data_IF_428406212522
#
_entry.id   IF_428406212522
#
_cell.length_a   1.000
_cell.length_b   1.000
_cell.length_c   1.000
_cell.angle_alpha   90.00
_cell.angle_beta   90.00
_cell.angle_gamma   90.00
#
_symmetry.space_group_name_H-M   'P 1'
#
loop_
_entity.id
_entity.type
_entity.pdbx_description
1 polymer ?
#
# COMPACT_ATOMS: atom_id res chain seq x y z
N UNK A 1 34.03 2.31 -5.16
CA UNK A 1 35.00 3.79 -5.47
C UNK A 1 33.79 4.08 -3.85
N UNK A 2 34.15 4.42 -3.07
CA UNK A 2 33.96 5.01 -1.80
C UNK A 2 33.74 6.36 -1.99
N UNK A 3 32.25 6.83 -1.99
CA UNK A 3 31.40 7.68 -2.11
C UNK A 3 32.04 8.73 -0.92
N UNK A 4 32.56 9.86 -0.96
CA UNK A 4 32.91 10.88 0.44
C UNK A 4 32.14 11.08 1.37
N UNK A 5 31.87 10.72 2.94
CA UNK A 5 31.35 11.17 3.40
C UNK A 5 30.15 12.84 3.29
N UNK A 6 30.50 13.98 2.88
CA UNK A 6 29.97 14.78 2.95
C UNK A 6 29.03 14.73 1.75
N UNK A 7 28.84 13.52 0.76
CA UNK A 7 28.01 13.42 -0.29
C UNK A 7 26.94 12.73 0.56
N UNK A 8 27.29 11.77 1.04
CA UNK A 8 26.22 10.97 1.72
C UNK A 8 25.47 11.34 2.61
N UNK A 9 25.82 12.41 3.33
CA UNK A 9 24.78 13.48 4.43
C UNK A 9 23.94 14.27 3.70
N UNK A 10 24.56 14.89 2.52
CA UNK A 10 23.60 15.60 1.77
C UNK A 10 22.69 14.66 0.99
N UNK A 11 22.85 13.84 0.25
CA UNK A 11 21.93 12.44 -0.01
C UNK A 11 21.01 12.32 1.01
N UNK A 12 21.30 11.76 1.98
CA UNK A 12 19.91 11.86 3.37
C UNK A 12 19.56 12.36 3.58
N UNK A 13 20.15 13.93 3.34
CA UNK A 13 19.05 15.26 3.78
C UNK A 13 17.96 15.29 2.57
N UNK A 14 18.55 15.17 1.52
CA UNK A 14 17.62 15.17 0.37
C UNK A 14 16.44 14.08 0.75
N UNK A 15 17.05 12.94 0.54
CA UNK A 15 15.79 11.74 0.77
C UNK A 15 14.73 12.30 1.85
N UNK A 16 15.06 12.48 2.98
CA UNK A 16 14.61 12.83 4.16
C UNK A 16 13.09 14.01 3.78
N UNK A 17 13.95 15.45 3.40
CA UNK A 17 13.01 15.96 3.00
C UNK A 17 12.04 15.69 1.71
N UNK A 18 12.51 15.22 0.52
CA UNK A 18 11.36 14.37 0.00
C UNK A 18 10.80 13.65 0.48
N UNK A 19 10.68 12.97 1.54
CA UNK A 19 10.20 11.75 2.34
C UNK A 19 8.93 13.34 3.49
N UNK A 20 9.42 14.09 3.36
CA UNK A 20 8.62 14.72 4.29
C UNK A 20 7.82 15.62 3.46
N UNK A 21 8.01 15.90 2.37
CA UNK A 21 7.29 16.64 1.06
C UNK A 21 6.22 15.53 0.60
N UNK A 22 6.43 14.09 0.28
CA UNK A 22 4.95 13.66 0.33
C UNK A 22 4.41 12.75 1.06
N UNK A 23 5.09 12.92 2.47
CA UNK A 23 3.80 12.42 3.71
C UNK A 23 2.99 13.41 3.84
N UNK A 24 3.09 14.80 3.68
CA UNK A 24 2.37 16.19 3.68
C UNK A 24 1.57 16.13 2.10
N UNK A 25 1.79 15.86 1.15
CA UNK A 25 1.34 15.57 0.18
C UNK A 25 -0.04 14.54 0.25
N UNK A 26 0.38 13.33 0.78
CA UNK A 26 -0.32 12.08 0.79
C UNK A 26 -1.53 12.51 2.05
N UNK A 27 -1.23 13.36 2.94
CA UNK A 27 -2.11 14.07 4.02
C UNK A 27 -3.34 14.29 3.24
N UNK A 28 -2.33 15.73 3.00
CA UNK A 28 -3.56 16.93 1.87
C UNK A 28 -4.57 16.19 0.34
N UNK A 29 -3.72 15.65 -0.06
CA UNK A 29 -4.40 14.88 -1.20
C UNK A 29 -5.44 14.19 -0.72
N UNK A 30 -5.06 13.06 0.69
CA UNK A 30 -6.42 12.32 1.02
C UNK A 30 -7.45 12.68 1.81
N UNK A 31 -7.27 14.34 2.44
CA UNK A 31 -8.30 14.83 2.70
C UNK A 31 -9.26 15.46 2.14
N UNK A 32 -8.94 16.09 0.95
CA UNK A 32 -9.41 17.32 0.26
C UNK A 32 -9.49 16.91 -1.38
N UNK A 33 -8.44 15.95 -1.69
CA UNK A 33 -8.64 15.43 -3.33
C UNK A 33 -7.53 15.68 -3.72
N UNK A 34 -7.23 15.15 -5.20
CA UNK A 34 -6.00 15.43 -5.54
C UNK A 34 -5.86 17.12 -6.36
N UNK A 35 -7.37 17.11 -6.53
CA UNK A 35 -7.74 18.65 -7.77
C UNK A 35 -7.97 19.60 -6.78
N UNK A 36 -7.81 19.52 -5.15
CA UNK A 36 -8.19 20.79 -4.78
C UNK A 36 -7.08 21.30 -3.60
N UNK A 37 -5.91 20.37 -4.24
CA UNK A 37 -4.53 20.71 -3.30
C UNK A 37 -3.89 21.71 -3.79
N UNK A 38 -3.22 22.28 -4.46
CA UNK A 38 -2.02 23.12 -4.61
C UNK A 38 -0.52 22.73 -4.25
N UNK A 39 0.47 23.04 -4.83
CA UNK A 39 2.01 22.98 -4.58
C UNK A 39 2.50 23.85 -4.22
N UNK A 40 1.59 25.60 -3.72
CA UNK A 40 1.66 26.14 -2.45
C UNK A 40 1.60 25.94 -1.11
N UNK A 41 0.43 25.43 -1.11
CA UNK A 41 -0.16 24.77 -0.23
C UNK A 41 0.50 23.76 0.81
N UNK A 42 0.83 22.73 -0.32
CA UNK A 42 2.44 21.33 -0.04
C UNK A 42 3.14 22.07 0.67
N UNK A 43 3.74 23.17 -0.34
CA UNK A 43 5.02 23.94 0.44
C UNK A 43 4.88 24.44 1.92
N UNK A 44 3.68 25.19 1.86
CA UNK A 44 3.58 25.86 3.21
C UNK A 44 3.25 24.74 4.34
N UNK A 45 2.73 23.70 4.00
CA UNK A 45 2.34 22.55 4.78
C UNK A 45 3.80 22.03 5.18
N UNK A 46 4.13 21.46 4.36
CA UNK A 46 5.96 20.93 4.83
C UNK A 46 6.65 21.65 5.41
N UNK A 47 6.32 22.78 5.52
CA UNK A 47 7.55 24.01 6.47
C UNK A 47 8.85 24.00 5.04
N UNK A 48 8.52 23.89 4.03
CA UNK A 48 9.60 24.08 2.78
C UNK A 48 9.35 25.56 1.97
N UNK A 49 10.23 26.35 1.36
CA UNK A 49 10.12 27.06 0.07
C UNK A 49 9.31 26.64 -0.96
N UNK A 50 8.83 27.27 -1.58
CA UNK A 50 8.02 26.74 -2.78
C UNK A 50 8.78 26.73 -4.13
N UNK A 51 10.44 27.42 -4.23
CA UNK A 51 11.34 27.15 -5.28
C UNK A 51 12.15 25.54 -4.62
N UNK A 52 11.90 25.25 -3.31
CA UNK A 52 12.55 24.17 -2.73
C UNK A 52 12.21 22.94 -2.99
N UNK A 53 10.36 23.19 -2.65
CA UNK A 53 9.53 22.39 -3.39
C UNK A 53 9.73 22.04 -5.00
N UNK A 54 9.79 22.46 -6.00
CA UNK A 54 9.87 22.87 -7.46
C UNK A 54 11.28 22.29 -7.46
N UNK A 55 12.42 21.94 -6.30
CA UNK A 55 13.93 21.08 -7.00
C UNK A 55 13.51 19.68 -6.53
N UNK A 56 12.32 19.33 -6.31
CA UNK A 56 11.95 18.13 -6.10
C UNK A 56 10.75 17.04 -6.61
N UNK A 57 9.80 18.10 -7.12
CA UNK A 57 8.63 17.58 -7.98
C UNK A 57 8.33 19.34 -8.86
N UNK A 58 8.61 18.81 -10.25
CA UNK A 58 8.11 19.77 -10.78
C UNK A 58 6.62 19.95 -11.15
N UNK A 59 5.90 19.32 -10.89
CA UNK A 59 3.87 19.60 -10.80
C UNK A 59 3.69 18.38 -9.60
N UNK A 60 2.15 18.82 -9.58
CA UNK A 60 1.45 18.30 -8.93
C UNK A 60 1.26 16.61 -9.16
N UNK A 61 1.06 16.59 -10.79
CA UNK A 61 1.26 15.41 -11.16
C UNK A 61 2.04 14.07 -11.04
N UNK A 62 3.15 14.81 -10.89
CA UNK A 62 4.57 14.34 -10.15
C UNK A 62 4.79 13.94 -9.27
N UNK A 63 4.44 14.69 -7.64
CA UNK A 63 4.17 14.46 -6.43
C UNK A 63 3.38 13.30 -6.39
N UNK A 64 2.10 13.53 -7.04
CA UNK A 64 0.94 12.61 -6.87
C UNK A 64 1.88 11.19 -7.26
N UNK A 65 2.21 11.22 -8.49
CA UNK A 65 2.70 9.29 -9.04
C UNK A 65 3.84 9.33 -8.31
N UNK A 66 4.39 10.37 -7.14
CA UNK A 66 5.85 9.37 -6.70
C UNK A 66 4.75 9.08 -5.48
N UNK A 67 4.28 9.97 -5.10
CA UNK A 67 2.87 9.39 -3.55
C UNK A 67 3.03 7.97 -4.34
N UNK A 68 2.56 7.08 -5.04
CA UNK A 68 1.84 6.16 -5.54
C UNK A 68 2.41 5.35 -5.61
N UNK A 69 3.72 5.75 -6.36
CA UNK A 69 5.02 4.41 -6.48
C UNK A 69 5.58 4.09 -5.10
N UNK A 70 5.92 5.27 -3.94
CA UNK A 70 6.19 4.91 -2.79
C UNK A 70 5.40 3.57 -1.67
N UNK A 71 4.23 4.08 -2.49
CA UNK A 71 3.21 3.38 -1.76
C UNK A 71 3.32 1.86 -2.40
N UNK A 72 3.47 1.91 -3.82
CA UNK A 72 3.64 0.31 -3.98
C UNK A 72 5.11 -0.33 -3.46
N UNK A 73 6.11 0.46 -3.39
CA UNK A 73 7.41 0.31 -3.33
C UNK A 73 7.40 -0.39 -1.38
N UNK A 74 6.57 0.28 -0.65
CA UNK A 74 6.64 -0.29 0.59
C UNK A 74 5.61 -1.63 1.04
N UNK A 75 4.85 -1.85 -0.45
CA UNK A 75 3.87 -2.64 -0.12
C UNK A 75 4.71 -4.04 -0.73
N UNK A 76 5.76 -3.65 -1.88
CA UNK A 76 6.73 -4.79 -2.13
C UNK A 76 7.26 -5.36 -1.17
N UNK A 77 8.13 -4.58 -0.50
CA UNK A 77 8.81 -4.66 0.86
C UNK A 77 7.51 -5.58 1.74
N UNK A 78 6.40 -5.01 1.97
CA UNK A 78 5.82 -6.42 2.42
C UNK A 78 5.61 -7.88 2.24
N UNK A 79 5.28 -7.69 0.82
CA UNK A 79 5.51 -8.78 -0.05
C UNK A 79 6.52 -9.68 0.10
N UNK A 80 8.00 -9.13 0.07
CA UNK A 80 9.01 -9.91 0.54
C UNK A 80 9.36 -10.90 1.89
N UNK A 81 8.91 -9.89 2.60
CA UNK A 81 8.54 -10.59 4.28
C UNK A 81 7.73 -11.98 3.95
N UNK A 82 6.48 -11.66 3.15
CA UNK A 82 6.25 -13.18 3.09
C UNK A 82 6.86 -14.63 2.05
N UNK A 83 8.04 -14.33 1.70
CA UNK A 83 8.63 -15.18 1.23
C UNK A 83 8.86 -16.57 2.24
N UNK A 84 8.94 -17.44 1.63
CA UNK A 84 8.37 -19.05 2.06
C UNK A 84 10.10 -19.07 3.38
N UNK A 85 10.00 -19.44 4.44
CA UNK A 85 11.29 -19.35 5.49
C UNK A 85 10.57 -20.15 6.47
N UNK A 86 10.01 -21.71 5.75
CA UNK A 86 9.29 -22.27 6.55
C UNK A 86 8.24 -22.00 7.92
N UNK A 87 7.61 -21.05 7.39
CA UNK A 87 6.60 -20.62 7.94
C UNK A 87 4.80 -21.44 7.49
N UNK A 88 4.02 -22.07 8.01
CA UNK A 88 2.75 -22.26 7.42
C UNK A 88 2.39 -21.37 7.07
N UNK A 89 1.43 -21.39 5.42
CA UNK A 89 0.98 -20.82 4.29
C UNK A 89 -0.10 -20.23 5.29
N UNK A 90 -1.06 -20.80 6.47
CA UNK A 90 -1.40 -19.29 7.40
C UNK A 90 -0.57 -18.30 7.99
N UNK A 91 0.16 -18.86 8.62
CA UNK A 91 1.43 -17.54 9.61
C UNK A 91 1.93 -16.46 8.16
N UNK A 92 1.67 -17.09 7.08
CA UNK A 92 2.20 -16.22 5.63
C UNK A 92 1.08 -15.37 5.50
N UNK A 93 -0.17 -15.94 5.62
CA UNK A 93 -1.22 -14.91 4.83
C UNK A 93 -1.26 -14.27 6.24
N UNK A 94 -1.39 -14.35 7.24
CA UNK A 94 -1.22 -13.40 8.70
C UNK A 94 -0.14 -12.33 8.88
N UNK A 95 1.25 -12.33 8.06
CA UNK A 95 1.62 -11.40 7.62
C UNK A 95 1.77 -10.43 6.34
N UNK A 96 1.34 -11.37 5.29
CA UNK A 96 0.99 -10.28 4.63
C UNK A 96 -0.10 -9.31 4.72
N UNK A 97 -1.60 -9.86 5.83
CA UNK A 97 -2.32 -9.11 5.79
C UNK A 97 -2.09 -7.99 7.06
N UNK A 98 -1.26 -8.49 8.06
CA UNK A 98 -0.82 -7.63 9.24
C UNK A 98 -0.10 -6.46 8.05
N UNK A 99 0.64 -6.74 7.35
CA UNK A 99 1.86 -5.40 6.80
C UNK A 99 1.05 -4.82 6.07
N UNK A 100 0.17 -5.47 5.47
CA UNK A 100 -0.83 -4.28 4.72
C UNK A 100 -1.65 -3.48 5.13
N UNK A 101 -2.11 -4.27 6.67
CA UNK A 101 -3.23 -3.16 7.08
C UNK A 101 -1.93 -2.18 8.20
N UNK A 102 -0.65 -2.30 8.14
CA UNK A 102 0.03 -1.29 8.69
C UNK A 102 0.32 -0.21 8.12
N UNK A 103 0.18 -0.54 6.94
CA UNK A 103 0.37 0.35 5.14
C UNK A 103 -0.38 1.57 5.16
N UNK A 104 -1.74 0.53 5.66
CA UNK A 104 -3.17 1.73 5.37
C UNK A 104 -2.88 2.26 6.18
N UNK A 105 -2.43 1.89 7.90
CA UNK A 105 -2.51 3.17 9.09
C UNK A 105 -1.50 4.40 9.19
N UNK A 106 -0.52 4.08 8.05
CA UNK A 106 0.30 5.29 7.72
C UNK A 106 -0.23 6.18 7.19
N UNK A 107 -1.81 6.54 6.06
CA UNK A 107 -2.10 7.17 5.08
C UNK A 107 -3.56 7.02 4.90
N UNK A 108 -4.69 6.37 5.58
CA UNK A 108 -5.94 5.63 5.14
C UNK A 108 -6.74 6.55 4.50
N UNK A 109 -7.10 7.87 4.15
CA UNK A 109 -7.21 8.92 3.97
C UNK A 109 -6.81 8.83 1.88
N UNK A 110 -5.41 8.63 2.36
CA UNK A 110 -4.66 8.44 0.87
C UNK A 110 -4.64 7.13 0.05
N UNK A 111 -5.10 6.20 0.85
CA UNK A 111 -5.30 4.75 0.80
C UNK A 111 -6.63 4.89 -0.08
N UNK A 112 -7.96 5.71 0.86
CA UNK A 112 -9.28 5.45 0.36
C UNK A 112 -9.37 6.34 -0.86
N UNK A 113 -8.73 7.10 -1.50
CA UNK A 113 -8.61 7.95 -2.60
C UNK A 113 -7.80 7.36 -3.40
N UNK A 114 -6.94 6.59 -3.28
CA UNK A 114 -6.03 5.59 -4.14
C UNK A 114 -7.20 4.87 -4.84
N UNK A 115 -8.10 3.97 -3.58
CA UNK A 115 -9.11 3.04 -3.83
C UNK A 115 -10.27 3.64 -4.90
N UNK A 116 -10.82 4.88 -4.65
CA UNK A 116 -11.57 5.18 -5.38
C UNK A 116 -11.24 5.91 -6.84
N UNK A 117 -9.79 6.09 -7.23
CA UNK A 117 -9.71 6.18 -8.85
C UNK A 117 -9.60 5.40 -9.25
N UNK A 118 -9.25 4.17 -8.83
CA UNK A 118 -9.37 2.76 -9.77
C UNK A 118 -10.88 2.93 -10.60
N UNK A 119 -11.89 3.30 -9.86
CA UNK A 119 -12.84 3.40 -10.78
C UNK A 119 -13.52 4.35 -11.64
N UNK A 120 -12.49 5.53 -11.82
CA UNK A 120 -12.61 6.40 -12.29
C UNK A 120 -11.89 6.68 -13.33
N UNK A 121 -11.91 6.22 -14.84
CA UNK A 121 -11.13 6.32 -15.75
C UNK A 121 -10.80 7.85 -16.70
N UNK A 122 -11.28 8.65 -16.07
CA UNK A 122 -11.03 10.31 -16.86
C UNK A 122 -10.38 11.58 -15.83
N UNK A 123 -8.83 11.15 -15.05
CA UNK A 123 -8.60 12.58 -15.05
C UNK A 123 -7.00 12.07 -15.12
N UNK A 124 -6.95 13.34 -16.00
CA UNK A 124 -5.10 13.33 -15.73
C UNK A 124 -4.23 13.56 -14.63
N UNK A 125 -3.41 12.71 -14.76
CA UNK A 125 -2.39 12.12 -13.74
C UNK A 125 -2.91 10.65 -13.49
N UNK A 126 -3.82 10.29 -14.01
CA UNK A 126 -4.58 8.39 -13.87
C UNK A 126 -4.07 7.67 -14.54
N UNK A 127 -3.16 7.38 -15.40
CA UNK A 127 -2.74 6.52 -15.97
C UNK A 127 -1.37 5.82 -15.35
N UNK A 128 -0.31 6.98 -14.55
CA UNK A 128 0.52 6.68 -13.52
C UNK A 128 -0.32 5.96 -12.78
N UNK A 129 -0.89 6.82 -11.75
CA UNK A 129 -1.46 6.19 -10.74
C UNK A 129 -2.43 4.68 -10.81
N UNK A 130 -3.28 4.55 -11.87
CA UNK A 130 -4.03 3.65 -12.42
C UNK A 130 -2.78 2.51 -13.01
N UNK A 131 -2.02 2.80 -13.48
CA UNK A 131 -0.80 1.70 -13.36
C UNK A 131 -0.21 1.35 -12.33
N UNK A 132 0.29 1.99 -11.58
CA UNK A 132 0.92 1.36 -9.81
C UNK A 132 -0.21 0.75 -9.53
N UNK A 133 -1.59 1.17 -9.04
CA UNK A 133 -2.64 0.12 -8.66
C UNK A 133 -2.71 -0.92 -9.52
N UNK A 134 -2.81 -1.24 -10.65
CA UNK A 134 -2.82 -2.28 -11.63
C UNK A 134 -1.64 -3.46 -10.69
N UNK A 135 -0.50 -2.79 -11.05
CA UNK A 135 0.95 -3.53 -10.55
C UNK A 135 0.21 -4.01 -9.14
N UNK A 136 -0.01 -2.83 -8.26
CA UNK A 136 -0.10 -3.45 -6.86
C UNK A 136 -1.69 -5.07 -6.45
N UNK A 137 -2.49 -4.45 -7.50
CA UNK A 137 -3.29 -5.68 -7.52
C UNK A 137 -3.24 -7.41 -8.12
N UNK A 138 -1.89 -7.20 -9.21
CA UNK A 138 -1.68 -8.11 -9.84
C UNK A 138 -0.30 -9.31 -9.14
N UNK A 139 0.43 -8.44 -7.94
CA UNK A 139 1.60 -8.52 -7.20
C UNK A 139 0.37 -9.48 -6.07
N UNK A 140 -0.87 -8.90 -5.67
CA UNK A 140 -1.34 -9.44 -4.69
C UNK A 140 -2.20 -10.68 -5.10
N UNK A 141 -2.53 -10.83 -6.21
CA UNK A 141 -3.30 -11.80 -6.43
C UNK A 141 -2.27 -13.20 -6.95
N UNK A 142 -0.81 -13.09 -7.61
CA UNK A 142 0.12 -13.35 -7.41
C UNK A 142 0.35 -14.05 -5.99
N UNK A 143 0.77 -13.40 -4.86
CA UNK A 143 1.11 -14.28 -3.79
C UNK A 143 0.08 -14.32 -2.99
N UNK A 144 -1.33 -14.37 -2.81
CA UNK A 144 -2.44 -14.92 -2.83
C UNK A 144 -2.83 -15.97 -3.27
N UNK A 145 -2.40 -16.37 -4.36
CA UNK A 145 -1.94 -17.69 -5.45
C UNK A 145 -1.30 -18.57 -4.87
N UNK A 146 0.04 -18.42 -4.73
CA UNK A 146 1.11 -19.19 -3.97
C UNK A 146 0.84 -19.34 -2.72
N UNK A 147 0.18 -18.61 -1.94
CA UNK A 147 0.11 -18.99 -0.71
C UNK A 147 -1.38 -20.03 -0.55
N UNK A 148 -2.31 -19.99 -1.26
CA UNK A 148 -3.08 -21.05 -1.80
C UNK A 148 -2.92 -21.94 -1.90
N UNK A 149 -2.13 -22.15 -2.86
CA UNK A 149 -1.98 -23.67 -3.73
C UNK A 149 -0.77 -24.14 -2.37
N UNK A 150 -0.15 -23.40 -1.86
CA UNK A 150 0.86 -23.77 -0.77
C UNK A 150 0.01 -24.80 0.34
N UNK A 151 -1.18 -23.51 0.71
CA UNK A 151 -2.04 -24.22 1.94
C UNK A 151 -2.94 -25.92 1.36
N UNK A 152 -3.09 -25.49 0.34
CA UNK A 152 -3.98 -27.13 0.02
C UNK A 152 -2.83 -27.86 -0.24
N UNK A 153 -1.80 -27.77 -0.36
CA UNK A 153 -0.64 -28.84 -0.55
C UNK A 153 0.14 -29.18 1.00
N UNK A 154 -0.14 -28.53 2.22
CA UNK A 154 0.37 -28.71 3.37
C UNK A 154 -1.16 -29.10 4.39
N UNK A 155 -2.59 -29.29 3.60
CA UNK A 155 -3.27 -29.60 4.15
C UNK A 155 -4.16 -28.45 4.65
N UNK A 156 -3.43 -27.37 5.31
CA UNK A 156 -3.62 -26.54 5.89
C UNK A 156 -5.34 -26.12 5.33
N UNK A 157 -5.98 -26.36 4.03
CA UNK A 157 -7.11 -25.64 3.31
C UNK A 157 -7.31 -27.20 2.06
N UNK A 158 -8.63 -26.96 2.33
CA UNK A 158 -10.01 -28.00 1.58
C UNK A 158 -9.10 -28.38 -0.17
N UNK A 159 -8.85 -29.59 0.29
CA UNK A 159 -8.19 -29.81 -1.47
C UNK A 159 -8.82 -29.64 -2.63
N UNK A 160 -10.20 -29.90 -2.29
CA UNK A 160 -11.27 -29.35 -3.58
C UNK A 160 -11.68 -27.67 -3.55
N UNK A 161 -10.48 -27.38 -3.13
CA UNK A 161 -10.28 -25.53 -3.92
C UNK A 161 -10.01 -25.57 -5.01
N UNK A 162 -10.30 -24.79 -5.48
CA UNK A 162 -10.10 -23.91 -6.96
C UNK A 162 -9.12 -22.70 -6.85
N UNK A 163 -7.91 -23.17 -6.73
CA UNK A 163 -6.87 -21.93 -6.10
C UNK A 163 -7.92 -20.70 -7.14
N UNK A 164 -7.64 -20.27 -8.27
CA UNK A 164 -8.16 -19.39 -8.63
C UNK A 164 -9.28 -18.37 -8.49
N UNK A 165 -10.19 -19.20 -8.21
CA UNK A 165 -11.74 -18.55 -7.54
C UNK A 165 -11.35 -18.85 -6.14
N UNK A 166 -10.38 -19.54 -5.50
CA UNK A 166 -9.90 -19.31 -4.02
C UNK A 166 -9.44 -17.55 -4.04
N UNK A 167 -8.38 -17.40 -4.65
CA UNK A 167 -7.84 -15.72 -4.94
C UNK A 167 -8.41 -15.06 -4.95
N UNK A 168 -9.79 -15.20 -5.85
CA UNK A 168 -10.62 -14.07 -6.43
C UNK A 168 -11.44 -13.18 -4.61
N UNK A 169 -12.08 -14.92 -4.16
CA UNK A 169 -12.99 -14.64 -3.06
C UNK A 169 -12.17 -13.95 -2.09
N UNK A 170 -10.48 -14.49 -1.35
CA UNK A 170 -10.13 -14.02 -0.89
C UNK A 170 -9.63 -12.70 -1.00
N UNK A 171 -9.01 -12.23 -1.61
CA UNK A 171 -8.85 -10.52 -2.38
C UNK A 171 -9.93 -9.94 -1.74
N UNK A 172 -10.81 -10.07 -2.11
CA UNK A 172 -12.19 -9.58 -2.07
C UNK A 172 -12.42 -9.32 -0.60
N UNK A 173 -12.62 -10.34 0.17
CA UNK A 173 -12.72 -10.45 1.49
C UNK A 173 -11.50 -9.35 2.36
N UNK A 174 -10.28 -9.59 1.93
CA UNK A 174 -8.89 -8.92 2.55
C UNK A 174 -9.32 -7.25 1.96
N UNK A 175 -9.82 -6.96 0.69
CA UNK A 175 -9.83 -5.64 0.19
C UNK A 175 -11.25 -5.25 1.00
N UNK A 176 -12.24 -5.34 1.28
CA UNK A 176 -13.67 -5.12 1.96
C UNK A 176 -13.43 -5.18 3.18
N UNK A 177 -12.35 -6.13 3.90
CA UNK A 177 -11.95 -5.23 5.25
C UNK A 177 -11.05 -3.77 5.64
N UNK A 178 -10.04 -4.08 4.19
CA UNK A 178 -8.83 -3.17 4.66
C UNK A 178 -9.64 -1.46 3.99
N UNK A 179 -11.23 -1.50 3.39
CA UNK A 179 -11.80 -0.23 3.03
C UNK A 179 -12.84 0.20 4.17
N UNK A 180 -12.55 -1.06 4.88
CA UNK A 180 -13.76 -0.44 5.89
C UNK A 180 -12.90 -0.21 7.14
N UNK A 181 -11.65 -0.59 7.28
CA UNK A 181 -11.08 -0.15 8.64
C UNK A 181 -9.84 1.44 7.70
N UNK A 182 -9.96 1.35 6.82
CA UNK A 182 -9.55 2.90 6.18
C UNK A 182 -10.48 3.89 6.51
N UNK A 183 -11.83 3.65 6.73
CA UNK A 183 -13.18 4.79 7.00
C UNK A 183 -13.29 4.82 8.66
N UNK A 184 -12.85 3.77 9.73
CA UNK A 184 -12.90 3.78 10.65
C UNK A 184 -11.81 5.20 11.58
N UNK A 185 -12.88 6.13 12.62
CA UNK A 185 -12.10 6.98 13.14
C UNK A 185 -11.48 5.93 14.04
N UNK A 186 -11.72 5.73 14.44
CA UNK A 186 -10.95 4.67 15.76
C UNK A 186 -11.06 3.16 15.58
N UNK A 187 -9.79 2.66 14.86
CA UNK A 187 -9.86 1.36 14.34
C UNK A 187 -9.25 1.07 15.40
N UNK A 188 -9.60 -0.95 15.54
CA UNK A 188 -9.26 -1.53 16.69
C UNK A 188 -7.69 -1.79 16.35
N UNK A 189 -6.67 -2.39 17.38
CA UNK A 189 -5.62 -2.68 16.82
C UNK A 189 -5.04 -3.64 15.86
N UNK A 190 -4.10 -3.15 15.26
CA UNK A 190 -3.60 -3.48 13.84
C UNK A 190 -3.66 -5.22 14.37
N UNK A 191 -2.86 -5.50 14.92
CA UNK A 191 -2.81 -6.93 15.58
C UNK A 191 -4.10 -7.66 15.23
N UNK A 192 -4.67 -7.01 16.30
CA UNK A 192 -6.11 -8.22 16.04
C UNK A 192 -7.01 -7.74 14.94
N UNK A 193 -6.80 -6.70 14.03
CA UNK A 193 -7.57 -6.85 12.77
C UNK A 193 -6.58 -7.78 12.14
N UNK A 194 -5.84 -7.76 11.90
CA UNK A 194 -4.88 -8.83 11.21
C UNK A 194 -5.60 -10.35 11.54
N UNK A 195 -5.84 -10.62 12.77
CA UNK A 195 -6.23 -12.20 13.60
C UNK A 195 -7.51 -12.43 12.87
N UNK A 196 -8.48 -11.16 13.03
CA UNK A 196 -9.86 -11.23 12.59
C UNK A 196 -10.05 -11.84 11.40
N UNK A 197 -9.23 -10.74 10.48
CA UNK A 197 -9.35 -11.25 9.01
C UNK A 197 -8.53 -12.70 8.42
N UNK A 198 -7.58 -12.39 9.19
CA UNK A 198 -7.15 -13.73 8.85
C UNK A 198 -7.65 -15.38 9.23
N UNK A 199 -8.48 -15.08 10.14
CA UNK A 199 -9.38 -16.36 10.90
C UNK A 199 -10.88 -16.27 10.26
N UNK A 200 -10.79 -15.22 9.51
CA UNK A 200 -12.72 -15.46 8.79
C UNK A 200 -12.27 -15.93 7.22
N UNK A 201 -10.94 -15.22 6.70
CA UNK A 201 -10.74 -16.09 5.45
C UNK A 201 -10.23 -17.90 5.71
N UNK A 202 -9.50 -17.75 6.81
CA UNK A 202 -8.55 -19.65 6.71
C UNK A 202 -10.31 -20.34 6.99
N UNK A 203 -10.99 -19.86 7.99
CA UNK A 203 -12.73 -20.58 7.52
C UNK A 203 -12.96 -20.92 6.30
N UNK A 204 -12.84 -19.91 5.84
CA UNK A 204 -13.28 -19.49 4.11
C UNK A 204 -12.95 -20.55 3.47
N UNK A 205 -11.66 -21.12 3.87
CA UNK A 205 -10.52 -21.68 3.18
C UNK A 205 -10.75 -23.25 3.43
N UNK A 206 -11.45 -23.47 4.62
CA UNK A 206 -11.88 -24.87 5.46
C UNK A 206 -10.85 -25.27 6.39
N UNK A 207 -10.03 -24.32 6.95
CA UNK A 207 -8.84 -24.85 7.80
C UNK A 207 -9.75 -24.85 9.33
#
# INVERSE_FOLDING_TARGET
MARRAPDALKDVIRDFRRDQIMDTARRLFGERGTTDVSMDEIAAEAGVARSTLYVYFANRDELLSACVQSMYDRLQDTIALVVDDGATPVARLRRLILGVLERIDESPAFFRLAMATQSTTTAAGSEAVGGALMMIGLDMIRVLHELVVAGVAAGDFRAELDPERAVVLVGQQIYGALSVRAGEPDPIPVARAADEICTFVCRGLGA
#
